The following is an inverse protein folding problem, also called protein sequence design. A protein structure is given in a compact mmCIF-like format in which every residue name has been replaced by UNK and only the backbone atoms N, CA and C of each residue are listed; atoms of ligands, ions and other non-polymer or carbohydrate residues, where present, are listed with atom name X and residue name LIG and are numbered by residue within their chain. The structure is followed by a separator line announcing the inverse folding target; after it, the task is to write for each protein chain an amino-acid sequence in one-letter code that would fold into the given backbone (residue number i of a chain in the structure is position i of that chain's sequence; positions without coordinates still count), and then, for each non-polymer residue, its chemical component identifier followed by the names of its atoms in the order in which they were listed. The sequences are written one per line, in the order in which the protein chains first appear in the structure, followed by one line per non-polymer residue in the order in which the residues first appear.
data_IF_657863039814
#
_entry.id   IF_657863039814
#
_cell.length_a   1.000
_cell.length_b   1.000
_cell.length_c   1.000
_cell.angle_alpha   90.00
_cell.angle_beta   90.00
_cell.angle_gamma   90.00
#
_symmetry.space_group_name_H-M   'P 1'
#
loop_
_entity.id
_entity.type
_entity.pdbx_description
1 polymer ?
#
# COMPACT_ATOMS: atom_id res chain seq x y z
N UNK A 1 13.70 31.69 -18.83
CA UNK A 1 12.27 31.84 -19.26
C UNK A 1 12.32 32.28 -20.51
N UNK A 2 11.07 31.98 -21.56
CA UNK A 2 11.23 31.42 -23.04
C UNK A 2 11.19 32.90 -23.87
N UNK A 3 11.75 32.92 -24.84
CA UNK A 3 12.24 34.03 -25.64
C UNK A 3 11.90 33.77 -26.97
N UNK A 4 12.21 34.68 -28.23
CA UNK A 4 11.92 34.72 -29.11
C UNK A 4 12.99 35.92 -30.07
N UNK A 5 13.48 35.71 -30.82
CA UNK A 5 14.29 36.42 -32.01
C UNK A 5 13.97 36.16 -32.98
N UNK A 6 13.45 37.26 -33.89
CA UNK A 6 13.46 37.10 -35.31
C UNK A 6 14.41 38.28 -36.08
N UNK A 7 15.09 37.69 -37.47
CA UNK A 7 16.06 37.79 -37.97
C UNK A 7 15.66 38.06 -39.46
N UNK A 8 16.19 39.19 -40.36
CA UNK A 8 15.90 38.54 -41.71
C UNK A 8 17.37 38.81 -42.65
N UNK A 9 17.38 37.61 -43.36
CA UNK A 9 18.35 37.45 -44.13
C UNK A 9 18.40 38.24 -45.19
N UNK A 10 19.88 38.66 -45.26
CA UNK A 10 20.16 39.76 -46.15
C UNK A 10 20.26 39.23 -47.88
N UNK A 11 20.71 38.11 -48.00
CA UNK A 11 20.43 37.28 -49.50
C UNK A 11 19.50 37.50 -49.72
N UNK A 12 18.46 36.41 -49.08
CA UNK A 12 17.37 36.33 -49.28
C UNK A 12 16.13 36.74 -48.92
N UNK A 13 16.27 38.57 -48.35
CA UNK A 13 15.25 38.75 -47.63
C UNK A 13 14.31 38.69 -46.93
N UNK A 14 14.36 36.93 -46.62
CA UNK A 14 13.17 36.52 -46.13
C UNK A 14 13.65 36.49 -44.19
N UNK A 15 12.24 36.03 -43.53
CA UNK A 15 12.25 36.36 -41.88
C UNK A 15 12.60 34.61 -41.68
N UNK A 16 13.06 34.94 -40.65
CA UNK A 16 13.37 33.42 -39.52
C UNK A 16 13.12 33.97 -38.32
N UNK A 17 12.87 32.76 -37.75
CA UNK A 17 12.80 33.05 -35.89
C UNK A 17 13.75 31.69 -34.90
N UNK A 18 13.75 32.59 -34.07
CA UNK A 18 14.56 31.37 -33.36
C UNK A 18 14.18 31.66 -31.56
N UNK A 19 13.03 30.06 -30.89
CA UNK A 19 12.85 30.41 -29.65
C UNK A 19 13.85 29.75 -28.95
N UNK A 20 13.78 30.43 -27.91
CA UNK A 20 15.13 29.99 -26.72
C UNK A 20 13.92 29.50 -25.69
N UNK A 21 14.60 28.59 -24.80
CA UNK A 21 14.25 28.24 -23.17
C UNK A 21 15.22 27.93 -22.34
N UNK A 22 15.21 28.24 -21.46
CA UNK A 22 16.19 27.91 -20.52
C UNK A 22 17.82 27.72 -21.03
N UNK A 23 17.61 28.90 -22.02
CA UNK A 23 19.55 29.18 -22.79
C UNK A 23 19.60 28.33 -23.94
N UNK A 24 18.16 27.08 -24.45
CA UNK A 24 18.43 25.98 -25.31
C UNK A 24 17.49 26.59 -26.19
N UNK A 25 18.05 26.59 -28.00
CA UNK A 25 16.73 26.94 -29.16
C UNK A 25 16.46 25.03 -29.03
N UNK A 26 14.83 25.87 -28.65
CA UNK A 26 14.05 24.77 -28.72
C UNK A 26 12.76 24.30 -29.71
N UNK A 27 13.05 25.78 -30.75
CA UNK A 27 12.18 25.98 -31.93
C UNK A 27 13.17 26.90 -33.07
N UNK A 28 13.39 26.72 -34.60
CA UNK A 28 13.58 27.48 -35.28
C UNK A 28 13.19 27.18 -36.75
N UNK A 29 12.57 28.61 -37.29
CA UNK A 29 12.06 27.84 -38.43
C UNK A 29 12.76 29.28 -39.63
N UNK A 30 12.76 29.07 -40.89
CA UNK A 30 13.01 30.24 -42.18
C UNK A 30 12.56 30.45 -43.05
N UNK A 31 11.96 31.17 -43.98
CA UNK A 31 11.87 30.57 -45.51
C UNK A 31 10.34 32.20 -45.21
N UNK A 32 10.08 32.61 -44.16
CA UNK A 32 8.64 33.60 -44.00
C UNK A 32 9.12 34.83 -45.08
N UNK A 33 8.03 35.23 -45.80
CA UNK A 33 8.32 36.39 -46.69
C UNK A 33 8.30 38.19 -46.03
N UNK A 34 7.56 37.50 -44.90
CA UNK A 34 7.20 38.77 -43.52
C UNK A 34 7.46 38.44 -42.40
N UNK A 35 7.56 39.43 -41.23
CA UNK A 35 8.13 39.14 -40.22
C UNK A 35 7.08 38.89 -39.55
N UNK A 36 5.86 38.88 -39.99
CA UNK A 36 4.39 38.76 -39.62
C UNK A 36 4.12 36.98 -39.51
N UNK A 37 4.42 36.64 -40.93
CA UNK A 37 4.14 35.44 -40.90
C UNK A 37 4.96 34.57 -40.11
N UNK A 38 6.18 34.71 -39.44
CA UNK A 38 7.07 34.24 -38.74
C UNK A 38 6.39 34.60 -37.21
N UNK A 39 6.44 35.75 -37.13
CA UNK A 39 5.49 35.63 -35.14
C UNK A 39 4.48 34.80 -35.56
N UNK A 40 3.29 34.59 -36.38
CA UNK A 40 2.17 33.84 -36.76
C UNK A 40 2.62 32.43 -36.72
N UNK A 41 3.45 32.05 -36.62
CA UNK A 41 4.12 30.43 -36.35
C UNK A 41 4.64 30.34 -35.26
N UNK A 42 5.59 31.13 -34.55
CA UNK A 42 6.40 31.19 -33.61
C UNK A 42 5.35 31.49 -32.02
N UNK A 43 4.36 32.57 -32.04
CA UNK A 43 3.74 33.05 -31.00
C UNK A 43 3.06 31.33 -30.12
N UNK A 44 2.17 30.37 -30.94
CA UNK A 44 1.94 29.28 -30.35
C UNK A 44 2.81 28.63 -29.48
N UNK A 45 4.03 28.60 -30.38
CA UNK A 45 5.18 27.38 -29.39
C UNK A 45 5.60 28.42 -28.46
N UNK A 46 6.00 29.77 -28.85
CA UNK A 46 6.41 30.82 -27.39
C UNK A 46 5.21 30.52 -26.20
N UNK A 47 3.62 30.37 -26.44
CA UNK A 47 3.03 30.63 -25.43
C UNK A 47 3.15 28.95 -25.23
N UNK A 48 2.91 27.89 -26.00
CA UNK A 48 3.42 26.89 -24.89
C UNK A 48 4.57 26.97 -23.90
N UNK A 49 6.07 27.19 -24.28
CA UNK A 49 6.64 27.42 -23.15
C UNK A 49 6.75 28.40 -22.57
N UNK A 50 5.98 29.54 -22.79
CA UNK A 50 5.75 30.77 -21.27
C UNK A 50 4.46 29.83 -20.56
N UNK A 51 3.79 29.21 -20.85
CA UNK A 51 2.36 28.94 -19.77
C UNK A 51 2.41 27.59 -19.50
N UNK A 52 3.46 27.10 -20.22
CA UNK A 52 3.31 25.54 -20.19
C UNK A 52 2.60 24.99 -20.71
N UNK A 53 2.64 23.23 -20.90
CA UNK A 53 1.87 22.34 -21.81
C UNK A 53 0.27 22.58 -21.55
N UNK A 54 -0.22 23.71 -22.07
CA UNK A 54 -1.53 23.52 -21.67
C UNK A 54 -2.72 22.78 -21.83
N UNK A 55 -2.97 21.84 -20.64
CA UNK A 55 -4.46 21.26 -20.96
C UNK A 55 -5.65 21.42 -21.99
N UNK A 56 -5.19 20.72 -23.26
CA UNK A 56 -6.54 20.72 -24.33
C UNK A 56 -7.61 20.23 -23.79
N UNK A 57 -8.62 21.11 -24.41
CA UNK A 57 -10.25 20.27 -24.49
C UNK A 57 -10.05 19.41 -25.20
N UNK A 58 -9.16 18.82 -26.20
CA UNK A 58 -9.08 17.40 -27.24
C UNK A 58 -8.23 16.04 -26.21
N UNK A 59 -7.95 16.71 -25.27
CA UNK A 59 -6.85 15.63 -24.57
C UNK A 59 -8.18 14.12 -24.14
N UNK A 60 -7.35 12.91 -24.82
CA UNK A 60 -7.80 11.72 -24.51
C UNK A 60 -7.38 11.54 -22.45
N UNK A 61 -8.60 10.95 -22.13
CA UNK A 61 -9.16 10.36 -20.76
C UNK A 61 -7.45 10.35 -20.30
N UNK A 62 -6.91 8.84 -20.75
CA UNK A 62 -5.87 8.41 -20.40
C UNK A 62 -4.43 9.27 -20.69
N UNK A 63 -4.52 10.57 -21.35
CA UNK A 63 -3.69 11.39 -21.56
C UNK A 63 -3.71 12.61 -20.06
N UNK A 64 -5.16 13.02 -19.97
CA UNK A 64 -5.69 13.60 -19.04
C UNK A 64 -4.69 13.18 -17.14
N UNK A 65 -5.17 11.66 -17.65
CA UNK A 65 -4.62 11.15 -16.23
C UNK A 65 -3.18 11.16 -16.25
N UNK A 66 -2.31 10.82 -17.59
CA UNK A 66 -0.90 11.23 -17.02
C UNK A 66 -0.47 12.21 -16.99
N UNK A 67 -0.76 13.32 -17.34
CA UNK A 67 -0.31 14.60 -16.99
C UNK A 67 -0.86 15.10 -15.37
N UNK A 68 -2.23 14.31 -14.93
CA UNK A 68 -2.41 14.25 -13.64
C UNK A 68 -1.14 13.28 -12.39
N UNK A 69 -0.63 12.52 -13.00
CA UNK A 69 0.23 11.57 -12.52
C UNK A 69 1.23 12.25 -11.87
N UNK A 70 1.99 13.27 -13.30
CA UNK A 70 3.26 13.65 -13.93
C UNK A 70 2.89 14.82 -12.22
N UNK A 71 1.87 15.43 -12.50
CA UNK A 71 2.38 16.61 -11.84
C UNK A 71 1.91 16.75 -10.60
N UNK A 72 1.05 15.74 -10.07
CA UNK A 72 0.90 15.41 -8.53
C UNK A 72 1.41 14.27 -7.34
N UNK A 73 1.31 13.41 -8.68
CA UNK A 73 1.61 11.63 -7.62
C UNK A 73 3.22 11.19 -7.95
N UNK A 74 3.92 11.59 -9.35
CA UNK A 74 5.10 10.78 -9.36
C UNK A 74 6.28 12.02 -8.21
N UNK A 75 5.78 13.09 -8.68
CA UNK A 75 6.89 13.85 -7.69
C UNK A 75 6.04 13.63 -6.06
N UNK A 76 5.46 13.42 -5.80
CA UNK A 76 5.02 13.10 -4.11
C UNK A 76 5.92 12.43 -3.83
N UNK A 77 6.07 12.49 -2.02
CA UNK A 77 6.46 11.87 -0.91
C UNK A 77 5.89 10.16 -0.70
N UNK A 78 4.86 9.91 -1.61
CA UNK A 78 4.63 8.85 -1.98
C UNK A 78 5.45 7.49 -2.21
N UNK A 79 4.92 5.75 -1.64
CA UNK A 79 5.95 5.23 -1.86
C UNK A 79 5.96 4.67 -3.08
N UNK A 80 7.40 4.00 -3.56
CA UNK A 80 7.43 3.85 -5.35
C UNK A 80 6.96 2.57 -5.68
N UNK A 81 5.92 2.04 -4.78
CA UNK A 81 5.08 0.73 -5.18
C UNK A 81 3.26 1.63 -5.38
N UNK A 82 3.15 2.71 -4.36
CA UNK A 82 1.58 3.46 -4.43
C UNK A 82 2.36 4.07 -5.76
N UNK A 83 3.36 4.74 -6.44
CA UNK A 83 3.57 5.30 -7.56
C UNK A 83 3.37 4.36 -8.94
N UNK A 84 3.44 2.59 -8.99
CA UNK A 84 3.22 1.75 -9.44
C UNK A 84 2.27 1.47 -9.90
N UNK A 85 1.13 1.45 -8.43
CA UNK A 85 0.00 1.29 -8.90
C UNK A 85 -0.87 2.38 -9.21
N UNK A 86 -0.34 3.51 -9.30
CA UNK A 86 -0.81 4.69 -10.28
C UNK A 86 -0.79 4.34 -11.49
N UNK A 87 0.15 4.36 -12.11
CA UNK A 87 0.76 3.59 -13.49
C UNK A 87 -0.23 3.07 -14.04
N UNK A 88 -0.38 1.74 -13.28
CA UNK A 88 -1.30 -0.02 -13.66
C UNK A 88 -2.65 1.05 -13.68
N UNK A 89 -3.13 1.84 -13.25
CA UNK A 89 -4.42 1.79 -13.61
C UNK A 89 -4.46 3.08 -14.25
N UNK A 90 -3.34 3.70 -14.99
CA UNK A 90 -3.63 4.55 -16.11
C UNK A 90 -4.04 3.35 -17.95
N UNK A 91 -3.41 2.11 -17.66
CA UNK A 91 -3.42 1.03 -18.60
C UNK A 91 -5.06 0.79 -18.06
N UNK A 92 -5.64 0.86 -17.09
CA UNK A 92 -7.07 0.51 -16.65
C UNK A 92 -7.61 1.43 -17.64
N UNK A 93 -7.70 2.64 -18.06
CA UNK A 93 -7.99 3.70 -18.15
C UNK A 93 -8.45 3.83 -19.72
N UNK A 94 -6.82 3.72 -20.55
CA UNK A 94 -6.77 3.28 -21.63
C UNK A 94 -7.41 2.41 -22.08
N UNK A 95 -7.65 1.01 -21.63
CA UNK A 95 -8.84 -0.30 -21.76
C UNK A 95 -10.06 0.12 -22.15
N UNK A 96 -10.62 1.28 -20.76
CA UNK A 96 -11.82 1.19 -21.19
C UNK A 96 -12.56 2.59 -21.54
N UNK A 97 -11.87 3.41 -22.12
CA UNK A 97 -12.29 4.90 -22.25
C UNK A 97 -11.29 5.00 -23.75
N UNK A 98 -10.18 3.90 -24.19
CA UNK A 98 -9.13 4.37 -25.33
C UNK A 98 -8.62 5.40 -25.63
N UNK A 99 -8.82 6.44 -26.59
CA UNK A 99 -8.09 7.97 -26.91
C UNK A 99 -9.69 8.67 -26.49
N UNK A 100 -10.50 8.63 -26.14
CA UNK A 100 -11.72 9.25 -26.08
C UNK A 100 -11.18 10.33 -25.47
N UNK A 101 -11.58 11.76 -26.17
CA UNK A 101 -11.14 12.79 -25.39
C UNK A 101 -12.10 13.18 -24.22
N UNK A 102 -12.06 13.90 -22.80
CA UNK A 102 -12.55 14.19 -22.21
C UNK A 102 -13.60 14.98 -22.19
N UNK A 103 -13.97 15.93 -23.70
CA UNK A 103 -15.53 16.51 -23.72
C UNK A 103 -16.69 15.34 -24.49
N UNK A 104 -16.09 14.41 -24.57
CA UNK A 104 -16.93 13.32 -25.73
C UNK A 104 -17.56 12.35 -24.40
N UNK A 105 -16.87 11.96 -22.99
CA UNK A 105 -17.58 11.67 -22.14
C UNK A 105 -18.62 11.60 -21.30
N UNK A 106 -20.19 11.70 -21.60
CA UNK A 106 -21.24 11.86 -21.00
C UNK A 106 -21.19 11.20 -19.85
N UNK A 107 -21.69 11.59 -18.35
CA UNK A 107 -21.90 11.27 -17.29
C UNK A 107 -22.72 9.77 -17.37
N UNK A 108 -23.46 9.74 -17.78
CA UNK A 108 -24.62 8.55 -18.19
C UNK A 108 -23.50 7.22 -18.60
N UNK A 109 -22.81 7.22 -19.62
CA UNK A 109 -21.89 6.38 -20.21
C UNK A 109 -20.83 6.14 -19.29
N UNK A 110 -20.32 7.45 -18.62
CA UNK A 110 -19.01 6.86 -17.29
C UNK A 110 -19.45 5.80 -16.44
N UNK A 111 -21.01 6.12 -16.39
CA UNK A 111 -21.73 5.67 -15.51
C UNK A 111 -21.89 3.71 -15.71
N UNK A 112 -21.87 3.39 -16.99
CA UNK A 112 -22.02 2.21 -17.82
C UNK A 112 -20.96 1.33 -18.00
N UNK A 113 -20.19 2.30 -18.04
CA UNK A 113 -18.39 1.50 -17.79
C UNK A 113 -17.88 1.24 -16.39
N UNK A 114 -18.00 2.17 -15.20
CA UNK A 114 -17.98 1.76 -14.05
C UNK A 114 -19.01 0.49 -13.72
N UNK A 115 -20.19 0.46 -14.10
CA UNK A 115 -20.93 -0.64 -14.09
C UNK A 115 -20.76 -2.11 -14.27
N UNK A 116 -20.26 -2.32 -15.59
CA UNK A 116 -19.40 -3.18 -16.53
C UNK A 116 -18.15 -3.77 -15.54
N UNK A 117 -17.30 -2.44 -15.40
CA UNK A 117 -15.78 -2.95 -15.36
C UNK A 117 -16.53 -3.45 -13.29
N UNK A 118 -17.55 -3.01 -12.99
CA UNK A 118 -17.68 -3.32 -11.51
C UNK A 118 -17.91 -5.00 -11.39
N UNK A 119 -18.37 -5.41 -12.25
CA UNK A 119 -18.22 -6.69 -12.48
C UNK A 119 -17.35 -7.63 -12.65
N UNK A 120 -16.19 -6.96 -12.55
CA UNK A 120 -14.88 -7.69 -12.43
C UNK A 120 -13.44 -7.60 -11.62
N UNK A 121 -14.34 -6.63 -10.69
CA UNK A 121 -13.57 -5.94 -9.99
C UNK A 121 -14.07 -5.53 -8.73
N UNK A 122 -13.31 -5.71 -7.39
CA UNK A 122 -13.59 -5.06 -5.94
C UNK A 122 -14.09 -3.67 -6.09
N UNK A 123 -15.10 -3.21 -5.01
CA UNK A 123 -15.50 -2.05 -4.61
C UNK A 123 -14.25 -1.08 -5.12
N UNK A 124 -13.43 -1.83 -3.71
CA UNK A 124 -12.17 -0.96 -3.33
C UNK A 124 -11.35 -0.74 -4.48
N UNK A 125 -11.07 -1.53 -5.45
CA UNK A 125 -10.24 -1.10 -7.00
C UNK A 125 -11.00 0.06 -7.71
N UNK A 126 -12.41 0.16 -7.76
CA UNK A 126 -13.27 0.24 -8.12
C UNK A 126 -13.38 1.95 -7.69
N UNK A 127 -13.18 2.49 -6.70
CA UNK A 127 -12.99 3.30 -5.84
C UNK A 127 -11.96 4.18 -6.22
N UNK A 128 -10.90 3.60 -5.77
CA UNK A 128 -9.52 4.02 -6.43
C UNK A 128 -9.45 4.37 -7.91
N UNK A 129 -9.79 3.76 -8.63
CA UNK A 129 -9.88 4.01 -10.23
C UNK A 129 -10.73 5.56 -10.75
N UNK A 130 -11.88 5.19 -10.07
CA UNK A 130 -12.81 6.60 -10.42
C UNK A 130 -12.15 7.90 -9.35
N UNK A 131 -11.64 7.96 -8.05
CA UNK A 131 -10.46 8.67 -7.17
C UNK A 131 -9.91 9.29 -8.54
N UNK A 132 -8.66 8.46 -8.95
CA UNK A 132 -7.95 8.97 -9.87
C UNK A 132 -8.68 9.62 -11.08
N UNK A 133 -9.43 9.67 -11.57
CA UNK A 133 -10.27 10.13 -13.16
C UNK A 133 -10.71 10.95 -12.42
N UNK A 134 -11.63 11.15 -11.10
CA UNK A 134 -12.34 12.54 -10.77
C UNK A 134 -10.86 13.46 -10.47
N UNK A 135 -9.89 13.21 -9.91
CA UNK A 135 -8.80 14.23 -10.06
C UNK A 135 -8.04 14.76 -10.80
N UNK A 136 -7.94 13.58 -12.01
CA UNK A 136 -7.53 14.62 -13.02
C UNK A 136 -8.27 15.46 -13.92
N UNK A 137 -9.84 15.40 -13.82
CA UNK A 137 -11.01 16.05 -14.62
C UNK A 137 -10.98 17.65 -13.20
N UNK A 138 -10.53 17.08 -12.38
CA UNK A 138 -10.74 18.26 -11.10
C UNK A 138 -9.26 19.26 -11.43
N UNK A 139 -8.21 18.80 -11.60
CA UNK A 139 -7.00 19.30 -12.67
C UNK A 139 -7.48 20.32 -14.28
N UNK A 140 -8.08 19.40 -14.55
CA UNK A 140 -7.88 20.09 -16.15
C UNK A 140 -9.61 21.45 -15.63
N UNK A 141 -10.27 20.95 -14.55
CA UNK A 141 -11.11 22.11 -14.91
C UNK A 141 -10.51 23.49 -13.62
N UNK A 142 -9.62 23.19 -13.24
CA UNK A 142 -8.88 23.97 -12.02
C UNK A 142 -8.02 24.97 -12.89
N UNK A 143 -7.63 24.53 -14.36
CA UNK A 143 -6.77 25.18 -15.34
C UNK A 143 -8.34 25.97 -16.56
N UNK A 144 -9.17 26.00 -16.19
CA UNK A 144 -10.15 26.60 -16.94
C UNK A 144 -10.36 26.14 -18.08
N UNK A 145 -10.22 24.59 -18.40
CA UNK A 145 -10.88 24.01 -19.65
C UNK A 145 -11.92 23.41 -19.21
N UNK A 146 -13.17 23.81 -20.42
CA UNK A 146 -14.14 23.47 -20.23
C UNK A 146 -14.52 22.10 -20.70
N UNK A 147 -14.94 22.03 -20.04
CA UNK A 147 -15.25 20.37 -19.50
C UNK A 147 -16.32 19.87 -18.38
N UNK A 148 -17.12 19.16 -19.11
CA UNK A 148 -18.23 19.16 -17.55
C UNK A 148 -17.86 17.39 -16.77
N UNK A 149 -17.92 17.56 -15.35
CA UNK A 149 -17.41 16.70 -14.79
C UNK A 149 -17.95 15.30 -14.38
N UNK A 150 -18.06 14.80 -15.40
CA UNK A 150 -18.84 13.63 -15.83
C UNK A 150 -18.62 12.14 -14.74
N UNK A 151 -17.56 12.90 -13.29
CA UNK A 151 -17.44 11.98 -12.86
C UNK A 151 -18.31 12.15 -11.35
N UNK A 152 -18.86 13.45 -11.59
CA UNK A 152 -19.77 13.76 -10.62
C UNK A 152 -21.20 12.58 -9.98
N UNK A 153 -21.64 12.63 -9.05
CA UNK A 153 -22.39 11.82 -8.61
C UNK A 153 -23.04 10.10 -8.90
N UNK A 154 -21.46 9.32 -9.57
CA UNK A 154 -20.91 8.57 -10.08
C UNK A 154 -21.44 7.45 -8.66
N UNK A 155 -22.19 6.04 -9.19
CA UNK A 155 -22.43 5.27 -8.39
C UNK A 155 -21.78 4.32 -8.53
N UNK A 156 -20.75 3.63 -7.33
CA UNK A 156 -20.09 2.42 -7.70
C UNK A 156 -20.62 1.30 -7.38
N UNK A 157 -20.62 0.67 -8.21
CA UNK A 157 -21.26 -0.91 -8.16
C UNK A 157 -20.49 -1.85 -8.25
N UNK A 158 -20.39 -2.84 -7.30
CA UNK A 158 -19.06 -4.25 -7.45
C UNK A 158 -19.72 -5.40 -7.24
N UNK A 159 -20.03 -6.68 -8.29
CA UNK A 159 -20.23 -7.71 -8.28
C UNK A 159 -19.53 -7.98 -7.25
N UNK A 160 -18.39 -8.55 -7.19
CA UNK A 160 -17.24 -9.02 -6.28
C UNK A 160 -17.41 -8.95 -4.98
N UNK A 161 -18.07 -9.89 -3.91
CA UNK A 161 -18.64 -9.66 -2.12
C UNK A 161 -17.01 -9.13 -2.04
N UNK A 162 -17.12 -8.15 -1.15
CA UNK A 162 -15.62 -8.15 0.16
C UNK A 162 -15.69 -9.16 1.25
N UNK A 163 -14.26 -9.86 1.13
CA UNK A 163 -14.57 -10.53 2.29
C UNK A 163 -15.12 -9.92 3.45
N UNK A 164 -16.05 -10.48 4.68
CA UNK A 164 -16.76 -10.12 5.67
C UNK A 164 -15.25 -9.63 6.44
N UNK A 165 -15.75 -8.96 7.21
CA UNK A 165 -14.84 -8.64 8.62
C UNK A 165 -14.57 -10.02 9.62
N UNK A 166 -15.23 -10.90 9.23
CA UNK A 166 -15.51 -12.13 10.58
C UNK A 166 -14.63 -13.33 9.91
N UNK A 167 -14.61 -13.44 8.62
CA UNK A 167 -13.64 -14.25 7.50
C UNK A 167 -12.37 -13.42 7.36
N UNK A 168 -11.69 -12.47 8.35
CA UNK A 168 -10.15 -12.57 8.28
C UNK A 168 -9.23 -12.55 9.63
N UNK A 169 -9.88 -13.09 10.25
CA UNK A 169 -9.09 -13.70 11.89
C UNK A 169 -9.98 -15.15 12.12
N UNK A 170 -9.16 -15.91 13.33
CA UNK A 170 -9.86 -16.94 14.13
C UNK A 170 -10.65 -16.53 14.92
N UNK A 171 -11.47 -17.61 14.89
CA UNK A 171 -12.59 -17.51 15.50
C UNK A 171 -12.93 -17.85 17.66
N UNK A 172 -12.20 -19.34 17.63
CA UNK A 172 -11.73 -19.75 18.59
C UNK A 172 -10.38 -19.85 19.35
N UNK A 173 -10.32 -19.62 20.60
CA UNK A 173 -8.96 -19.80 21.14
C UNK A 173 -8.40 -21.08 21.07
N UNK A 174 -9.38 -22.16 20.72
CA UNK A 174 -8.74 -23.56 20.24
C UNK A 174 -8.12 -23.86 18.94
N UNK A 175 -8.21 -23.27 17.87
CA UNK A 175 -7.55 -23.19 16.61
C UNK A 175 -6.45 -22.24 16.73
N UNK A 176 -6.60 -21.19 17.19
CA UNK A 176 -5.67 -20.37 17.48
C UNK A 176 -4.35 -21.09 18.16
N UNK A 177 -4.62 -21.52 19.46
CA UNK A 177 -3.58 -22.42 20.26
C UNK A 177 -2.86 -23.62 19.41
N UNK A 178 -4.15 -24.28 18.49
CA UNK A 178 -3.72 -25.37 17.46
C UNK A 178 -3.01 -25.31 16.28
N UNK A 179 -3.11 -24.11 15.90
CA UNK A 179 -2.27 -23.19 15.08
C UNK A 179 -0.61 -23.12 15.34
N UNK A 180 -0.78 -22.62 16.66
CA UNK A 180 0.34 -22.19 17.34
C UNK A 180 1.38 -23.52 17.52
N UNK A 181 0.66 -24.41 17.96
CA UNK A 181 1.66 -25.59 18.02
C UNK A 181 2.17 -26.16 16.99
N UNK A 182 1.12 -26.14 15.37
CA UNK A 182 1.50 -26.65 14.52
C UNK A 182 2.44 -26.22 13.89
N UNK A 183 2.84 -25.12 14.01
CA UNK A 183 3.51 -23.96 13.35
C UNK A 183 5.08 -24.30 13.82
N UNK A 184 4.89 -24.54 15.75
CA UNK A 184 6.07 -24.70 16.04
C UNK A 184 6.36 -26.15 15.58
N UNK A 185 6.10 -26.97 15.67
CA UNK A 185 6.18 -28.62 14.98
C UNK A 185 7.57 -28.52 13.52
N UNK A 186 6.89 -27.31 13.10
CA UNK A 186 7.69 -26.97 11.52
C UNK A 186 8.83 -26.10 11.31
N UNK A 187 9.33 -25.86 12.97
CA UNK A 187 10.42 -25.55 13.13
C UNK A 187 11.66 -26.39 12.55
N UNK A 188 12.49 -25.85 11.32
CA UNK A 188 13.31 -26.20 11.45
C UNK A 188 14.25 -25.29 10.10
N UNK A 189 15.07 -24.05 10.82
CA UNK A 189 15.88 -23.22 10.33
C UNK A 189 17.05 -23.82 8.99
N UNK A 190 17.01 -24.81 9.39
CA UNK A 190 17.60 -25.29 7.93
C UNK A 190 17.25 -25.65 6.97
N UNK A 191 15.79 -26.03 6.81
CA UNK A 191 14.70 -25.74 5.58
C UNK A 191 13.98 -24.54 5.63
N UNK A 192 13.74 -23.71 6.46
CA UNK A 192 13.33 -22.60 6.31
C UNK A 192 12.98 -21.90 7.29
N UNK A 193 13.27 -20.55 7.28
CA UNK A 193 13.07 -19.91 8.32
C UNK A 193 10.98 -19.33 8.50
N UNK A 194 10.72 -19.62 7.28
CA UNK A 194 8.76 -19.01 7.54
C UNK A 194 7.81 -19.33 8.20
N UNK A 195 8.21 -20.62 8.97
CA UNK A 195 7.42 -21.46 10.05
C UNK A 195 7.79 -20.27 11.52
N UNK A 196 9.08 -19.95 11.78
CA UNK A 196 9.39 -18.51 12.51
C UNK A 196 8.59 -17.34 12.46
N UNK A 197 8.54 -17.41 11.25
CA UNK A 197 7.82 -15.79 10.77
C UNK A 197 7.07 -15.82 11.08
N UNK A 198 6.17 -16.90 10.80
CA UNK A 198 4.23 -17.51 10.67
C UNK A 198 4.47 -17.23 12.65
N UNK A 199 4.97 -18.03 13.20
CA UNK A 199 4.81 -18.06 14.60
C UNK A 199 4.51 -16.51 15.34
N UNK A 200 5.95 -15.93 15.49
CA UNK A 200 5.91 -14.52 16.14
C UNK A 200 5.19 -13.83 15.05
N UNK A 201 4.22 -13.48 14.10
CA UNK A 201 3.60 -13.05 14.09
C UNK A 201 2.48 -13.14 14.74
N UNK A 202 1.52 -14.43 14.75
CA UNK A 202 0.73 -15.17 15.83
C UNK A 202 0.40 -14.74 17.20
N UNK A 203 2.27 -14.64 17.90
CA UNK A 203 2.05 -14.21 19.15
C UNK A 203 3.22 -12.57 19.15
N UNK A 204 2.69 -11.42 18.45
CA UNK A 204 3.07 -10.45 18.54
C UNK A 204 2.45 -9.32 17.90
N UNK A 205 1.35 -9.96 17.32
CA UNK A 205 0.36 -9.72 16.20
C UNK A 205 1.23 -7.88 15.41
N UNK A 206 2.88 -7.92 15.22
CA UNK A 206 3.12 -6.94 14.32
C UNK A 206 2.72 -7.35 12.77
N UNK A 207 3.22 -6.41 12.24
CA UNK A 207 2.84 -6.67 10.63
C UNK A 207 3.99 -6.93 10.38
N UNK A 208 3.77 -7.92 9.51
CA UNK A 208 4.96 -8.53 8.29
C UNK A 208 6.38 -7.87 7.95
N UNK A 209 6.11 -6.78 7.46
CA UNK A 209 7.48 -5.78 7.15
C UNK A 209 7.64 -5.20 8.78
N UNK A 210 7.37 -4.97 9.23
CA UNK A 210 7.98 -5.11 11.08
C UNK A 210 9.06 -5.76 11.26
N UNK A 211 7.66 -7.02 11.34
CA UNK A 211 8.36 -8.45 11.69
C UNK A 211 9.80 -8.79 11.12
N UNK A 212 9.61 -8.78 9.99
CA UNK A 212 10.97 -9.63 9.21
C UNK A 212 11.95 -7.96 9.10
N UNK A 213 11.96 -7.05 9.51
CA UNK A 213 12.27 -6.08 9.58
C UNK A 213 13.40 -6.11 10.88
N UNK A 214 13.33 -6.89 12.26
CA UNK A 214 14.03 -6.78 13.37
C UNK A 214 15.04 -7.51 13.28
N UNK A 215 16.36 -6.56 13.89
CA UNK A 215 17.63 -7.08 14.20
C UNK A 215 17.97 -7.76 15.15
N UNK A 216 18.78 -8.56 15.37
CA UNK A 216 19.39 -9.19 17.11
C UNK A 216 19.66 -7.70 17.71
N UNK A 217 19.41 -6.36 17.32
CA UNK A 217 19.69 -5.21 18.44
C UNK A 217 18.36 -4.92 18.70
N UNK A 218 17.52 -5.03 18.26
CA UNK A 218 16.17 -4.90 19.06
C UNK A 218 15.41 -5.97 20.10
N UNK A 219 16.35 -6.97 20.25
CA UNK A 219 16.12 -7.47 20.87
C UNK A 219 16.21 -7.45 22.49
N UNK A 220 15.44 -7.09 23.53
CA UNK A 220 15.65 -6.96 24.90
C UNK A 220 15.41 -8.65 25.36
N UNK A 221 16.35 -9.30 25.53
CA UNK A 221 16.10 -10.51 26.22
C UNK A 221 15.71 -10.96 27.44
N UNK A 222 16.62 -9.45 28.35
CA UNK A 222 16.09 -9.72 29.78
C UNK A 222 14.93 -9.18 30.12
N UNK A 223 14.09 -8.32 29.38
CA UNK A 223 12.85 -7.25 29.65
C UNK A 223 11.59 -8.27 29.18
N UNK A 224 12.12 -8.79 28.03
CA UNK A 224 11.20 -9.94 26.92
C UNK A 224 10.52 -8.90 26.28
N UNK A 225 10.99 -7.96 25.34
CA UNK A 225 10.77 -6.74 24.62
C UNK A 225 11.62 -6.78 23.43
N UNK A 226 10.69 -6.51 22.49
CA UNK A 226 10.92 -6.07 20.90
C UNK A 226 10.71 -4.77 20.59
N UNK A 227 12.11 -4.04 19.83
CA UNK A 227 11.53 -2.65 19.54
C UNK A 227 11.49 -2.62 18.05
N UNK A 228 10.40 -2.29 17.37
CA UNK A 228 10.31 -1.55 16.17
C UNK A 228 9.63 -0.69 16.29
N UNK A 229 10.49 0.07 14.46
CA UNK A 229 10.65 1.64 14.58
C UNK A 229 10.77 1.48 13.16
N UNK A 230 10.74 0.41 12.11
CA UNK A 230 11.07 0.44 11.00
C UNK A 230 10.19 -0.94 10.25
N UNK A 231 10.77 -0.67 8.77
CA UNK A 231 9.97 -1.50 8.12
C UNK A 231 10.86 -2.49 6.94
N UNK A 232 11.09 -3.55 6.68
CA UNK A 232 11.82 -3.87 5.54
C UNK A 232 10.87 -4.20 4.11
N UNK A 233 11.15 -3.78 3.25
CA UNK A 233 10.19 -3.98 2.05
C UNK A 233 10.95 -4.92 1.13
N UNK A 234 10.54 -6.02 0.69
CA UNK A 234 10.59 -7.19 -0.12
C UNK A 234 10.71 -6.68 -1.52
N UNK A 235 9.99 -6.10 -1.91
CA UNK A 235 9.42 -5.70 -3.27
C UNK A 235 10.83 -4.54 -4.13
N UNK A 236 11.24 -3.65 -2.75
CA UNK A 236 12.52 -3.09 -2.95
C UNK A 236 14.20 -3.30 -2.79
N UNK A 237 13.94 -4.18 -1.23
CA UNK A 237 15.06 -5.18 -0.53
C UNK A 237 15.44 -3.81 0.22
N UNK A 238 14.98 -3.22 0.85
CA UNK A 238 15.15 -1.98 1.46
C UNK A 238 14.33 -1.54 2.65
N UNK A 239 14.90 -1.46 3.88
CA UNK A 239 14.71 -0.68 4.97
C UNK A 239 13.97 0.56 4.69
N UNK A 240 12.88 0.84 4.97
CA UNK A 240 11.79 1.62 4.92
C UNK A 240 11.32 2.85 6.08
N UNK A 241 10.39 3.81 6.28
CA UNK A 241 10.50 4.20 7.69
C UNK A 241 9.35 3.42 8.01
N UNK A 242 8.23 3.72 9.31
CA UNK A 242 7.11 3.61 9.73
C UNK A 242 6.16 3.71 8.93
N UNK A 243 5.39 3.17 8.74
CA UNK A 243 4.03 3.44 8.22
C UNK A 243 3.48 4.44 8.68
N UNK A 244 3.53 4.54 10.16
CA UNK A 244 2.29 5.83 11.02
C UNK A 244 3.57 5.79 12.27
N UNK A 245 3.54 6.97 13.12
CA UNK A 245 4.01 6.85 14.24
C UNK A 245 3.73 5.93 15.28
N UNK A 246 2.84 5.62 15.45
CA UNK A 246 2.59 4.60 16.34
C UNK A 246 2.68 3.00 15.68
N UNK A 247 3.38 3.09 15.05
CA UNK A 247 4.33 1.43 14.43
C UNK A 247 5.59 1.87 15.39
N UNK A 248 5.91 2.96 15.72
CA UNK A 248 6.99 2.93 16.73
C UNK A 248 6.68 2.26 17.96
N UNK A 249 7.23 1.49 18.85
CA UNK A 249 6.68 0.93 20.01
C UNK A 249 7.36 -0.32 20.44
N UNK A 250 7.49 -0.36 21.81
CA UNK A 250 7.93 -2.07 21.96
C UNK A 250 6.58 -3.26 22.27
N UNK A 251 7.00 -3.92 22.36
CA UNK A 251 6.32 -5.54 21.90
C UNK A 251 6.69 -6.31 22.67
N UNK A 252 5.24 -6.81 23.79
CA UNK A 252 6.24 -8.03 24.43
C UNK A 252 6.22 -9.34 24.08
N UNK A 253 7.12 -10.07 24.87
CA UNK A 253 7.12 -11.30 24.20
C UNK A 253 7.31 -12.16 25.62
N UNK A 254 6.86 -13.37 25.23
CA UNK A 254 7.12 -14.42 26.84
C UNK A 254 8.23 -14.97 26.11
N UNK A 255 8.72 -15.96 27.38
CA UNK A 255 9.63 -16.95 27.74
C UNK A 255 9.78 -17.48 26.64
N UNK A 256 8.71 -18.15 25.96
CA UNK A 256 9.07 -19.37 24.67
C UNK A 256 9.41 -18.58 23.75
N UNK A 257 9.05 -17.76 23.16
CA UNK A 257 8.90 -16.67 22.40
C UNK A 257 11.01 -16.23 22.74
N UNK A 258 11.69 -16.31 23.72
CA UNK A 258 12.67 -15.61 24.36
C UNK A 258 13.83 -16.92 23.73
N UNK A 259 13.49 -18.05 24.39
CA UNK A 259 13.93 -19.32 24.21
C UNK A 259 14.03 -19.61 22.47
N UNK A 260 13.11 -19.59 21.66
CA UNK A 260 13.05 -19.66 20.58
C UNK A 260 13.90 -18.84 19.96
N UNK A 261 14.15 -17.46 20.06
CA UNK A 261 14.67 -16.11 19.38
C UNK A 261 16.37 -16.87 19.74
N UNK A 262 16.55 -17.31 20.98
CA UNK A 262 17.99 -17.48 20.87
C UNK A 262 18.84 -18.98 20.61
N UNK A 263 17.72 -19.87 20.60
CA UNK A 263 18.15 -21.10 19.22
C UNK A 263 18.02 -20.78 18.13
N UNK A 264 17.36 -19.75 17.84
CA UNK A 264 17.46 -19.49 15.97
C UNK A 264 18.74 -18.66 15.61
N UNK A 265 19.02 -17.70 16.72
CA UNK A 265 20.42 -17.40 16.70
C UNK A 265 21.27 -17.66 16.38
N UNK A 266 21.55 -19.18 17.07
CA UNK A 266 22.53 -20.22 17.19
C UNK A 266 23.14 -20.77 16.15
N UNK A 267 21.86 -20.96 15.70
CA UNK A 267 21.53 -22.05 14.61
C UNK A 267 21.74 -20.82 13.06
N UNK A 268 20.99 -19.66 13.08
CA UNK A 268 21.30 -18.90 11.83
C UNK A 268 22.91 -18.68 12.11
N UNK A 269 23.48 -18.36 13.05
CA UNK A 269 25.36 -18.09 13.14
C UNK A 269 26.02 -18.93 12.68
N UNK A 270 25.78 -20.87 13.09
CA UNK A 270 26.13 -21.65 12.72
C UNK A 270 26.11 -21.47 10.93
N UNK A 271 24.86 -21.75 10.37
CA UNK A 271 24.71 -21.91 9.02
C UNK A 271 25.37 -20.83 8.32
N UNK A 272 25.11 -19.95 8.75
CA UNK A 272 25.89 -18.38 8.04
C UNK A 272 27.93 -18.74 8.00
N UNK A 273 28.00 -19.34 8.89
CA UNK A 273 29.27 -19.37 9.50
C UNK A 273 29.86 -20.29 8.71
N UNK A 274 29.19 -21.61 8.67
CA UNK A 274 29.23 -23.02 7.67
C UNK A 274 29.30 -22.65 6.03
N UNK A 275 28.26 -21.89 5.43
CA UNK A 275 28.06 -21.50 4.01
C UNK A 275 28.79 -20.08 3.57
N UNK A 276 29.53 -19.38 4.44
CA UNK A 276 30.21 -18.15 4.24
C UNK A 276 29.56 -17.13 4.29
N UNK A 277 27.88 -17.03 4.87
CA UNK A 277 27.34 -15.90 4.41
C UNK A 277 27.03 -14.87 5.71
N UNK A 278 27.63 -13.42 5.08
CA UNK A 278 27.11 -12.62 5.94
C UNK A 278 26.21 -12.21 6.22
N UNK A 279 25.06 -12.13 7.43
CA UNK A 279 24.19 -11.35 7.68
C UNK A 279 24.32 -10.01 7.80
N UNK A 280 24.51 -9.23 7.27
CA UNK A 280 25.61 -7.60 7.07
C UNK A 280 24.53 -7.03 8.33
N UNK A 281 23.16 -6.92 8.48
CA UNK A 281 22.14 -6.23 8.84
C UNK A 281 21.42 -6.77 10.06
N UNK A 282 22.36 -8.06 10.21
CA UNK A 282 22.00 -9.01 11.53
C UNK A 282 20.36 -9.04 11.78
N UNK A 283 19.29 -9.39 10.87
CA UNK A 283 18.24 -9.74 10.82
C UNK A 283 17.79 -11.14 11.09
N UNK A 284 16.54 -11.09 12.14
CA UNK A 284 16.25 -12.21 13.26
C UNK A 284 16.11 -13.30 11.82
N UNK A 285 14.83 -12.61 10.70
CA UNK A 285 14.28 -14.14 10.09
C UNK A 285 15.56 -13.56 8.48
N UNK A 286 16.58 -13.53 8.68
CA UNK A 286 17.27 -14.04 7.87
C UNK A 286 17.33 -15.80 7.60
N UNK A 287 17.72 -15.59 6.23
CA UNK A 287 17.65 -17.24 5.80
C UNK A 287 18.65 -17.62 4.53
N UNK A 288 19.50 -18.52 4.06
CA UNK A 288 19.92 -18.82 3.19
C UNK A 288 19.76 -19.06 1.75
N UNK A 289 18.30 -19.70 2.09
CA UNK A 289 17.36 -20.19 1.05
C UNK A 289 16.60 -18.89 0.12
N UNK A 290 16.91 -17.86 0.44
CA UNK A 290 16.57 -16.16 -0.40
C UNK A 290 17.59 -15.56 -0.57
N UNK A 291 17.58 -15.58 -2.23
CA UNK A 291 18.34 -14.57 -2.88
C UNK A 291 18.52 -13.05 -2.25
N UNK A 292 17.28 -12.93 -1.67
CA UNK A 292 17.15 -11.47 -0.70
C UNK A 292 17.33 -11.45 0.52
N UNK A 293 18.17 -12.50 1.36
CA UNK A 293 18.05 -12.94 2.80
C UNK A 293 16.41 -12.90 3.80
N UNK A 294 15.05 -12.68 2.77
CA UNK A 294 14.19 -12.96 3.98
C UNK A 294 13.00 -13.21 2.84
N UNK A 295 11.67 -14.27 3.00
CA UNK A 295 11.04 -14.59 2.25
C UNK A 295 10.13 -13.17 2.04
N UNK A 296 9.18 -13.37 0.99
CA UNK A 296 8.20 -12.40 0.88
C UNK A 296 7.06 -12.61 1.42
N UNK A 297 5.97 -12.04 1.33
CA UNK A 297 4.62 -11.94 2.20
C UNK A 297 3.89 -12.94 1.47
N UNK A 298 4.19 -13.04 -0.21
CA UNK A 298 3.35 -14.21 -0.35
C UNK A 298 3.52 -16.04 -0.01
N UNK A 299 4.87 -16.33 0.66
CA UNK A 299 5.76 -16.83 0.90
C UNK A 299 5.05 -17.13 2.19
N UNK A 300 4.80 -16.35 2.84
CA UNK A 300 4.63 -16.39 4.07
C UNK A 300 3.25 -17.01 4.32
N UNK A 301 2.07 -16.16 3.71
CA UNK A 301 0.80 -16.27 3.49
C UNK A 301 0.15 -18.24 2.95
N UNK A 302 1.55 -18.16 2.05
CA UNK A 302 0.83 -19.49 1.62
C UNK A 302 1.41 -20.48 2.43
N UNK A 303 2.36 -20.45 3.23
CA UNK A 303 2.70 -21.60 4.35
C UNK A 303 1.47 -21.26 5.50
N UNK A 304 1.12 -20.29 5.60
CA UNK A 304 0.35 -20.32 6.74
C UNK A 304 -1.34 -20.89 5.88
N UNK A 305 -1.43 -20.68 4.78
CA UNK A 305 -2.49 -20.84 4.14
C UNK A 305 -2.53 -22.81 4.22
N UNK A 306 -1.53 -23.40 4.04
CA UNK A 306 -0.86 -24.56 3.78
C UNK A 306 -1.36 -25.38 5.34
N UNK A 307 -1.14 -24.98 6.33
CA UNK A 307 -1.13 -25.30 8.11
C UNK A 307 -2.51 -25.09 8.36
N UNK A 308 -3.21 -24.12 8.07
CA UNK A 308 -4.59 -23.75 8.01
C UNK A 308 -5.30 -25.12 7.61
N UNK A 309 -5.44 -25.60 6.60
CA UNK A 309 -5.75 -26.58 5.60
C UNK A 309 -5.42 -27.91 6.25
N UNK A 310 -3.87 -28.22 6.52
CA UNK A 310 -3.70 -29.15 6.91
C UNK A 310 -4.37 -29.03 8.26
N UNK A 311 -5.05 -28.29 9.06
CA UNK A 311 -5.46 -28.80 10.68
C UNK A 311 -7.41 -28.29 10.47
N UNK A 312 -7.70 -28.66 9.23
CA UNK A 312 -9.15 -28.22 9.15
C UNK A 312 -9.56 -26.65 9.75
N UNK A 313 -9.14 -25.48 9.81
CA UNK A 313 -9.32 -24.65 10.70
C UNK A 313 -9.43 -23.44 9.46
N UNK A 314 -10.54 -22.77 9.97
CA UNK A 314 -10.99 -21.97 8.84
C UNK A 314 -11.67 -20.63 9.73
N UNK A 315 -11.83 -19.57 8.82
CA UNK A 315 -11.38 -18.79 7.73
C UNK A 315 -9.91 -19.21 7.20
N UNK A 316 -9.88 -19.30 6.30
CA UNK A 316 -8.11 -19.42 5.75
C UNK A 316 -7.69 -17.88 5.67
N UNK A 317 -7.10 -17.65 6.97
CA UNK A 317 -6.10 -16.41 7.45
C UNK A 317 -4.74 -16.20 6.42
N UNK A 318 -4.63 -14.56 6.55
CA UNK A 318 -3.22 -14.08 5.62
C UNK A 318 -2.22 -13.58 6.95
N UNK A 319 -1.07 -13.09 6.77
CA UNK A 319 -0.13 -12.02 7.92
C UNK A 319 -1.02 -11.05 8.48
N UNK A 320 -1.96 -10.46 7.54
CA UNK A 320 -3.02 -9.02 8.22
C UNK A 320 -3.92 -10.25 9.13
N UNK A 321 -4.76 -11.08 9.14
CA UNK A 321 -5.53 -12.06 9.51
C UNK A 321 -4.57 -12.48 10.99
N UNK A 322 -3.62 -12.88 10.80
CA UNK A 322 -2.69 -13.29 12.51
C UNK A 322 -2.97 -12.36 13.27
N UNK A 323 -2.60 -11.14 13.10
CA UNK A 323 -2.39 -9.71 13.58
C UNK A 323 -3.86 -9.22 14.20
N UNK A 324 -5.22 -9.77 13.62
CA UNK A 324 -6.17 -9.67 14.03
C UNK A 324 -6.65 -10.78 15.10
N UNK A 325 -6.12 -11.51 14.78
CA UNK A 325 -6.36 -12.85 15.91
C UNK A 325 -6.03 -13.33 17.44
N UNK A 326 -4.39 -12.56 17.40
CA UNK A 326 -3.81 -11.93 17.87
C UNK A 326 -4.50 -11.17 19.04
N UNK A 327 -5.03 -9.83 18.30
CA UNK A 327 -5.58 -8.90 18.85
C UNK A 327 -6.77 -9.32 19.53
N UNK A 328 -7.81 -9.98 18.92
CA UNK A 328 -9.07 -10.59 19.01
C UNK A 328 -8.72 -11.36 20.50
N UNK A 329 -7.52 -12.80 20.49
CA UNK A 329 -7.00 -13.26 22.04
C UNK A 329 -6.48 -12.55 22.93
N UNK A 330 -5.67 -11.52 22.79
CA UNK A 330 -5.54 -10.81 24.08
C UNK A 330 -6.77 -9.91 24.61
N UNK A 331 -7.49 -9.42 23.84
CA UNK A 331 -9.21 -9.00 24.33
C UNK A 331 -10.30 -10.16 25.00
N UNK A 332 -10.15 -11.35 24.44
CA UNK A 332 -10.65 -12.57 25.09
C UNK A 332 -9.85 -12.52 26.45
N UNK A 333 -8.29 -12.66 26.75
CA UNK A 333 -7.72 -12.62 27.72
C UNK A 333 -8.10 -11.85 28.79
N UNK A 334 -8.91 -10.92 28.57
CA UNK A 334 -9.64 -9.38 29.56
C UNK A 334 -8.82 -8.12 29.14
N UNK A 335 -7.63 -8.40 28.39
CA UNK A 335 -6.55 -6.90 28.50
C UNK A 335 -7.93 -6.05 27.67
N UNK A 336 -6.84 -4.21 28.31
CA UNK A 336 -7.74 -3.36 27.63
C UNK A 336 -7.29 -2.71 26.02
N UNK A 337 -8.48 -2.60 25.80
CA UNK A 337 -8.15 -2.02 24.52
C UNK A 337 -7.14 -1.46 24.04
N UNK A 338 -7.08 -0.25 24.92
CA UNK A 338 -6.24 0.56 24.57
C UNK A 338 -4.55 0.44 25.09
N UNK A 339 -4.03 -0.83 25.63
CA UNK A 339 -2.77 -1.58 25.79
C UNK A 339 -2.96 -2.03 24.18
N UNK A 340 -3.86 -3.12 24.10
CA UNK A 340 -4.01 -3.89 22.93
C UNK A 340 -3.38 -2.67 21.83
N UNK A 341 -4.21 -2.17 21.67
CA UNK A 341 -4.34 -0.98 20.20
C UNK A 341 -2.92 -0.38 20.10
N UNK A 342 -2.11 -0.30 21.33
CA UNK A 342 -1.24 0.13 21.44
C UNK A 342 0.03 -0.92 21.20
N UNK A 343 -0.17 -2.44 21.64
CA UNK A 343 1.08 -3.15 21.19
C UNK A 343 0.78 -3.68 19.80
N UNK A 344 -0.30 -3.54 19.40
CA UNK A 344 -0.60 -3.84 17.46
C UNK A 344 0.09 -2.44 16.84
N UNK A 345 -0.28 -1.16 17.51
CA UNK A 345 0.30 -0.07 16.78
C UNK A 345 -0.81 0.34 15.57
N UNK A 346 -2.17 0.46 16.48
CA UNK A 346 -3.30 0.98 15.60
C UNK A 346 -3.53 2.45 16.20
N UNK A 347 -3.82 3.32 15.05
CA UNK A 347 -4.05 4.45 15.44
C UNK A 347 -5.52 4.93 15.60
N UNK A 348 -5.63 4.13 15.40
CA UNK A 348 -7.46 4.44 16.02
C UNK A 348 -7.99 2.88 16.61
N UNK A 349 -8.90 2.95 17.54
CA UNK A 349 -9.44 1.62 18.40
C UNK A 349 -10.75 1.67 17.54
N UNK A 350 -11.48 2.07 16.84
CA UNK A 350 -12.78 1.94 16.32
C UNK A 350 -12.28 0.70 15.26
N UNK A 351 -11.47 0.67 14.32
CA UNK A 351 -11.02 -0.61 13.84
C UNK A 351 -10.67 -1.90 14.67
N UNK A 352 -10.60 -1.88 16.05
CA UNK A 352 -10.56 -2.97 16.90
C UNK A 352 -11.76 -3.08 17.06
N UNK A 353 -13.08 -2.17 17.89
CA UNK A 353 -14.01 -2.04 17.84
C UNK A 353 -15.10 -3.13 17.19
N UNK A 354 -14.93 -2.33 15.85
CA UNK A 354 -15.71 -3.06 14.90
C UNK A 354 -15.45 -4.65 14.13
N UNK A 355 -14.23 -4.63 14.28
CA UNK A 355 -13.77 -6.15 14.66
C UNK A 355 -14.03 -6.86 15.47
N UNK A 356 -14.38 -6.31 17.00
CA UNK A 356 -14.49 -6.89 18.00
C UNK A 356 -15.80 -7.36 18.63
N UNK A 357 -16.67 -6.13 17.56
CA UNK A 357 -18.49 -6.14 18.25
C UNK A 357 -18.80 -7.73 18.06
N UNK A 358 -17.98 -9.20 17.61
CA UNK A 358 -18.81 -10.07 17.44
C UNK A 358 -18.72 -10.52 18.67
N UNK A 359 -17.03 -11.11 19.25
CA UNK A 359 -16.85 -11.41 20.24
C UNK A 359 -17.23 -10.58 21.73
N UNK A 360 -18.17 -9.72 21.37
CA UNK A 360 -18.44 -9.07 22.98
C UNK A 360 -19.72 -9.82 22.89
N UNK A 361 -20.66 -11.33 22.30
CA UNK A 361 -21.58 -11.56 22.67
C UNK A 361 -21.07 -13.00 23.86
N UNK A 362 -20.27 -13.34 23.68
CA UNK A 362 -20.02 -14.11 24.80
C UNK A 362 -19.45 -13.21 26.10
N UNK A 363 -18.66 -12.82 25.71
CA UNK A 363 -17.88 -11.29 26.81
C UNK A 363 -19.27 -10.58 27.63
N UNK A 364 -19.98 -10.32 26.52
CA UNK A 364 -21.59 -9.23 27.51
C UNK A 364 -21.76 -10.61 28.29
N UNK A 365 -22.24 -11.63 27.81
CA UNK A 365 -23.18 -13.05 28.57
C UNK A 365 -22.37 -13.35 29.73
N UNK A 366 -20.96 -13.07 29.98
CA UNK A 366 -20.17 -13.37 31.04
C UNK A 366 -20.27 -12.44 31.82
N UNK A 367 -20.15 -10.78 31.30
CA UNK A 367 -19.85 -9.49 32.21
C UNK A 367 -21.46 -9.53 32.41
N UNK A 368 -22.81 -9.29 31.71
CA UNK A 368 -24.28 -9.73 32.52
C UNK A 368 -24.25 -10.32 33.50
N UNK A 369 -23.61 -12.02 33.35
CA UNK A 369 -23.60 -12.98 34.65
C UNK A 369 -23.10 -12.14 35.96
N UNK A 370 -21.90 -11.65 35.49
CA UNK A 370 -21.28 -10.74 36.73
C UNK A 370 -21.97 -9.95 37.31
N UNK A 371 -22.62 -8.48 36.54
CA UNK A 371 -23.44 -7.56 37.31
C UNK A 371 -24.46 -8.29 37.44
N UNK A 372 -25.27 -9.48 36.98
CA UNK A 372 -26.78 -9.74 37.89
C UNK A 372 -25.93 -9.80 39.28
N UNK A 373 -24.54 -10.74 39.46
CA UNK A 373 -24.51 -11.21 41.07
C UNK A 373 -23.88 -10.00 41.93
N UNK A 374 -23.47 -9.00 41.09
CA UNK A 374 -23.38 -7.55 42.12
C UNK A 374 -24.37 -7.45 42.89
N UNK A 375 -25.69 -7.45 42.49
CA UNK A 375 -27.16 -6.96 42.93
C UNK A 375 -27.71 -8.30 43.97
N UNK A 376 -26.75 -9.54 43.92
CA UNK A 376 -27.32 -10.34 44.55
C UNK A 376 -26.65 -10.53 46.12
N UNK A 377 -25.51 -10.27 46.23
CA UNK A 377 -24.61 -9.84 47.61
C UNK A 377 -25.69 -8.46 48.41
N UNK A 378 -26.36 -8.04 47.70
CA UNK A 378 -27.05 -6.70 48.21
C UNK A 378 -28.52 -6.83 48.75
N UNK A 379 -29.27 -8.22 48.79
CA UNK A 379 -30.24 -8.65 49.21
C UNK A 379 -30.39 -9.37 50.17
#
# INVERSE_FOLDING_TARGET
MASVRYRKRGDSNLWTYEIRNEGKTVAHNSGFKTKKLAESEAEPILQELRLGKRISRDISLADLYQEWLELKILPSSRSEETKKKYLLRKNTIERLFGNKKVTQIRASEYQRIMNKYGQTVGRNFLGRLNTGIHQSIQMAIADKVLIDDFTQHVELFSSKEQQMTEEKYLHTEKDYLDLLLAVKRKFDYQRSIVPYIVYFLLKTGMRFGELIALTWNEVDFDRGLLKTYRRYNTLSHKFVPPKNKTSIRMVPIDEECIKILRLLQTEQERANMELGIKNRYRMIFQHFGYIHSVPDIASVNKALSVLLNELDIYPIITTKGARHTYGSYLWHKGFDLGVIAKILGHRDISMLVEVYGHTLEEKIFEEFNQIRDIWKDCS
#
